data_IF_001295113714
#
_entry.id   IF_001295113714
#
_cell.length_a   1.000
_cell.length_b   1.000
_cell.length_c   1.000
_cell.angle_alpha   90.00
_cell.angle_beta   90.00
_cell.angle_gamma   90.00
#
_symmetry.space_group_name_H-M   'P 1'
#
loop_
_entity.id
_entity.type
_entity.pdbx_description
1 polymer ?
#
# COMPACT_ATOMS: atom_id res chain seq x y z
N UNK A 1 -2.90 35.59 10.01
CA UNK A 1 -3.20 34.60 10.21
C UNK A 1 -2.49 33.46 9.64
N UNK A 2 -1.40 32.69 9.99
CA UNK A 2 -0.27 31.51 9.39
C UNK A 2 -0.99 30.12 9.36
N UNK A 3 -1.09 29.75 8.34
CA UNK A 3 -1.49 27.99 8.44
C UNK A 3 -0.09 27.68 8.45
N UNK A 4 -0.60 26.01 9.82
CA UNK A 4 0.07 25.35 10.44
C UNK A 4 -0.13 23.76 10.30
N UNK A 5 0.48 22.95 10.12
CA UNK A 5 0.47 21.63 10.45
C UNK A 5 1.08 20.87 11.39
N UNK A 6 0.71 20.53 12.90
CA UNK A 6 1.57 19.62 13.83
C UNK A 6 0.96 18.29 13.39
N UNK A 7 1.95 16.90 13.00
CA UNK A 7 1.19 16.08 12.90
C UNK A 7 2.39 14.93 13.38
N UNK A 8 2.00 13.26 13.79
CA UNK A 8 2.53 12.14 13.39
C UNK A 8 2.12 11.13 12.41
N UNK A 9 2.96 10.18 11.92
CA UNK A 9 2.64 9.38 10.98
C UNK A 9 3.20 7.84 10.83
N UNK A 10 3.14 7.16 10.32
CA UNK A 10 3.64 5.82 10.21
C UNK A 10 5.31 6.10 10.25
N UNK A 11 5.91 6.85 9.51
CA UNK A 11 7.42 7.36 9.22
C UNK A 11 8.15 8.09 10.31
N UNK A 12 7.39 8.29 10.89
CA UNK A 12 7.66 9.06 12.12
C UNK A 12 7.61 8.60 13.46
N UNK A 13 6.78 7.93 13.86
CA UNK A 13 6.60 7.32 14.79
C UNK A 13 5.55 5.42 14.90
N UNK A 14 6.45 5.62 15.58
CA UNK A 14 5.86 3.32 15.95
C UNK A 14 3.73 3.16 16.40
N UNK A 15 3.94 2.39 15.65
CA UNK A 15 2.25 2.28 16.46
C UNK A 15 2.02 2.19 17.72
N UNK A 16 2.33 2.27 18.56
CA UNK A 16 2.28 2.12 19.83
C UNK A 16 2.47 3.79 20.44
N UNK A 17 3.05 4.87 19.85
CA UNK A 17 3.03 5.65 20.38
C UNK A 17 1.88 6.50 19.79
N UNK A 18 1.40 6.03 18.14
CA UNK A 18 -0.11 6.84 17.28
C UNK A 18 -1.28 6.89 17.94
N UNK A 19 -1.43 5.22 18.48
CA UNK A 19 -2.53 5.11 18.94
C UNK A 19 -3.04 5.65 20.16
N UNK A 20 -1.80 6.60 20.91
CA UNK A 20 -2.41 7.41 21.88
C UNK A 20 -2.57 8.49 21.17
N UNK A 21 -2.52 8.93 20.36
CA UNK A 21 -3.03 10.26 19.64
C UNK A 21 -4.70 9.64 18.47
N UNK A 22 -4.58 8.79 18.79
CA UNK A 22 -5.93 8.21 17.57
C UNK A 22 -7.00 9.09 17.91
N UNK A 23 -7.85 9.49 17.18
CA UNK A 23 -9.44 10.39 17.58
C UNK A 23 -10.42 9.40 16.80
N UNK A 24 -11.38 9.08 17.71
CA UNK A 24 -12.39 8.39 17.28
C UNK A 24 -13.27 9.36 16.22
N UNK A 25 -13.85 8.78 15.19
CA UNK A 25 -14.92 9.48 14.00
C UNK A 25 -15.88 10.72 14.40
N UNK A 26 -16.61 9.63 15.55
CA UNK A 26 -17.58 10.96 16.41
C UNK A 26 -17.16 11.89 16.93
N UNK A 27 -15.82 11.95 17.74
CA UNK A 27 -15.25 12.70 18.14
C UNK A 27 -14.67 13.71 17.77
N UNK A 28 -13.98 13.81 16.26
CA UNK A 28 -13.57 14.69 15.29
C UNK A 28 -14.09 15.81 15.54
N UNK A 29 -15.13 16.22 15.82
CA UNK A 29 -15.72 17.71 15.40
C UNK A 29 -15.40 18.40 16.68
N UNK A 30 -15.70 17.93 17.70
CA UNK A 30 -15.35 18.38 19.05
C UNK A 30 -14.03 18.47 19.62
N UNK A 31 -13.22 17.47 19.32
CA UNK A 31 -11.17 17.56 18.65
C UNK A 31 -10.84 18.97 18.30
N UNK A 32 -11.69 19.05 17.19
CA UNK A 32 -11.46 20.29 16.16
C UNK A 32 -11.50 21.76 16.95
N UNK A 33 -12.98 21.85 17.68
CA UNK A 33 -13.25 22.69 18.83
C UNK A 33 -12.26 22.86 19.86
N UNK A 34 -12.14 22.23 20.31
CA UNK A 34 -11.09 21.39 21.70
C UNK A 34 -9.61 22.46 21.05
N UNK A 35 -8.74 21.84 19.95
CA UNK A 35 -7.90 21.89 19.13
C UNK A 35 -7.87 23.44 19.44
N UNK A 36 -8.60 24.13 18.63
CA UNK A 36 -8.75 25.85 18.03
C UNK A 36 -8.98 26.56 19.67
N UNK A 37 -9.30 25.76 20.51
CA UNK A 37 -9.16 26.96 21.92
C UNK A 37 -7.67 26.31 22.82
N UNK A 38 -7.33 25.23 22.56
CA UNK A 38 -5.44 25.00 23.21
C UNK A 38 -4.92 25.41 22.52
N UNK A 39 -5.06 25.74 20.97
CA UNK A 39 -4.00 26.48 20.59
C UNK A 39 -3.90 27.75 20.34
N UNK A 40 -5.11 28.50 20.86
CA UNK A 40 -5.47 29.66 20.47
C UNK A 40 -5.82 30.61 18.90
N UNK A 41 -6.25 29.28 18.25
CA UNK A 41 -6.12 29.26 16.81
C UNK A 41 -7.61 30.48 16.56
N UNK A 42 -7.67 30.44 15.36
CA UNK A 42 -9.02 31.26 14.62
C UNK A 42 -9.65 29.85 14.37
N UNK A 43 -9.06 28.87 13.91
CA UNK A 43 -9.37 27.65 13.07
C UNK A 43 -8.73 26.54 13.31
N UNK A 44 -9.64 25.52 13.55
CA UNK A 44 -8.46 23.85 13.53
C UNK A 44 -9.38 22.49 12.80
N UNK A 45 -8.64 21.90 12.39
CA UNK A 45 -9.09 20.16 12.31
C UNK A 45 -8.52 19.17 12.67
N UNK A 46 -8.83 18.11 12.88
CA UNK A 46 -8.09 17.16 13.71
C UNK A 46 -8.25 16.24 12.04
N UNK A 47 -7.32 15.33 11.96
CA UNK A 47 -7.53 14.33 11.16
C UNK A 47 -6.88 13.25 11.72
N UNK A 48 -7.64 11.96 11.94
CA UNK A 48 -7.13 10.81 12.59
C UNK A 48 -7.41 9.43 11.50
N UNK A 49 -6.23 8.76 11.31
CA UNK A 49 -6.61 7.66 10.82
C UNK A 49 -5.48 6.43 11.35
N UNK A 50 -6.03 5.61 10.96
CA UNK A 50 -4.83 4.15 11.24
C UNK A 50 -3.20 4.59 11.30
N UNK A 51 -2.57 5.80 10.03
CA UNK A 51 -1.36 5.52 9.71
C UNK A 51 -0.83 7.19 10.27
N UNK A 52 -1.66 7.90 10.95
CA UNK A 52 -1.76 9.22 10.82
C UNK A 52 -2.35 9.88 12.16
N UNK A 53 -2.19 11.03 12.57
CA UNK A 53 -2.99 12.32 13.00
C UNK A 53 -2.09 13.33 12.63
N UNK A 54 -3.14 14.18 12.64
CA UNK A 54 -2.31 15.60 12.10
C UNK A 54 -3.67 16.63 12.54
N UNK A 55 -2.93 18.13 13.03
CA UNK A 55 -3.73 19.01 13.71
C UNK A 55 -3.19 20.41 12.51
N UNK A 56 -4.76 20.64 11.97
CA UNK A 56 -4.38 21.52 10.69
C UNK A 56 -4.85 23.05 11.88
N UNK A 57 -4.36 24.12 11.77
CA UNK A 57 -4.90 25.19 12.18
C UNK A 57 -4.49 26.73 11.53
N UNK A 58 -5.12 27.69 11.71
CA UNK A 58 -5.09 28.99 11.11
C UNK A 58 -4.76 29.52 12.77
N UNK A 59 -3.97 30.22 13.00
CA UNK A 59 -3.06 30.82 13.88
C UNK A 59 -2.56 32.13 13.52
N UNK A 60 -2.40 33.26 14.21
CA UNK A 60 -2.05 34.57 14.70
C UNK A 60 -0.62 34.46 14.40
N UNK A 61 0.24 33.55 15.42
CA UNK A 61 1.63 33.66 15.34
C UNK A 61 1.61 31.24 15.42
N UNK A 62 2.24 31.29 14.38
CA UNK A 62 2.45 29.65 13.95
C UNK A 62 3.58 28.94 14.87
N UNK A 63 4.21 29.35 15.83
CA UNK A 63 5.39 28.92 16.47
C UNK A 63 4.85 29.35 17.74
N UNK A 64 4.01 30.06 18.37
CA UNK A 64 3.33 30.03 19.93
C UNK A 64 2.17 28.92 19.68
N UNK A 65 1.78 28.75 18.71
CA UNK A 65 0.46 28.27 18.51
C UNK A 65 1.00 26.23 18.24
N UNK A 66 2.03 26.23 17.91
CA UNK A 66 2.89 25.09 18.02
C UNK A 66 3.24 24.32 19.80
N UNK A 67 4.07 24.99 20.13
CA UNK A 67 4.14 25.05 21.56
C UNK A 67 3.25 24.99 22.69
N UNK A 68 1.76 25.89 22.59
CA UNK A 68 0.76 25.54 23.07
C UNK A 68 -0.25 24.29 22.60
N UNK A 69 -0.13 23.65 21.50
CA UNK A 69 -0.74 22.32 21.16
C UNK A 69 0.15 21.44 21.81
N UNK A 70 1.26 20.98 21.43
CA UNK A 70 2.27 20.17 21.83
C UNK A 70 2.15 19.84 23.47
N UNK A 71 2.31 20.95 23.80
CA UNK A 71 2.04 20.96 25.49
C UNK A 71 0.88 20.41 25.85
N UNK A 72 -0.38 21.16 25.37
CA UNK A 72 -2.01 20.50 25.66
C UNK A 72 -2.32 19.37 25.44
N UNK A 73 -1.80 18.47 24.42
CA UNK A 73 -1.60 17.53 23.66
C UNK A 73 -0.53 16.43 24.71
N UNK A 74 0.92 16.89 25.11
CA UNK A 74 1.23 16.11 25.97
C UNK A 74 0.71 16.11 27.38
N UNK A 75 0.02 17.14 27.72
CA UNK A 75 -0.61 17.31 29.17
C UNK A 75 -2.11 16.28 29.41
N UNK A 76 -2.89 16.54 28.07
CA UNK A 76 -4.19 15.43 28.18
C UNK A 76 -3.67 13.86 27.88
N UNK A 77 -2.40 13.32 27.30
CA UNK A 77 -2.27 12.02 27.15
C UNK A 77 -1.40 11.43 28.03
N UNK A 78 -0.86 12.48 29.07
CA UNK A 78 -0.47 11.83 29.93
C UNK A 78 1.10 11.20 29.67
N UNK A 79 1.61 11.93 28.49
CA UNK A 79 2.59 11.79 27.47
C UNK A 79 3.76 12.56 28.28
N UNK A 80 5.44 11.59 28.85
CA UNK A 80 6.40 12.25 28.16
C UNK A 80 6.74 12.81 27.17
N UNK A 81 7.81 13.83 27.33
CA UNK A 81 8.54 14.30 26.37
C UNK A 81 9.52 13.62 25.69
N UNK A 82 9.32 12.63 25.06
CA UNK A 82 9.45 11.52 24.17
C UNK A 82 8.71 11.43 23.10
N UNK A 83 7.54 11.65 23.43
CA UNK A 83 6.24 11.34 22.70
C UNK A 83 6.12 12.51 21.53
N UNK A 84 6.93 13.82 21.94
CA UNK A 84 6.52 14.72 21.22
C UNK A 84 7.95 15.01 20.31
N UNK A 85 8.17 14.41 19.81
CA UNK A 85 9.98 14.39 19.30
C UNK A 85 9.49 13.53 17.94
N UNK A 86 8.14 12.99 17.93
CA UNK A 86 7.89 12.25 16.56
C UNK A 86 7.14 13.22 16.00
N UNK A 87 6.52 14.33 16.30
CA UNK A 87 5.67 15.12 15.61
C UNK A 87 6.80 16.09 14.36
N UNK A 88 6.53 16.22 13.22
CA UNK A 88 6.85 16.89 12.28
C UNK A 88 6.15 18.52 12.80
N UNK A 89 6.37 19.39 12.13
CA UNK A 89 5.79 20.79 12.00
C UNK A 89 6.26 21.52 10.35
N UNK A 90 4.91 21.98 9.90
CA UNK A 90 4.81 22.38 8.59
C UNK A 90 4.05 23.76 8.73
N UNK A 91 4.52 24.96 7.71
CA UNK A 91 4.03 25.85 7.92
C UNK A 91 3.49 27.12 6.89
N UNK A 92 2.42 27.66 6.80
CA UNK A 92 2.58 28.27 5.33
C UNK A 92 2.34 27.56 3.92
N UNK A 93 3.12 27.66 3.16
CA UNK A 93 2.80 26.35 2.04
C UNK A 93 3.49 25.60 2.32
N UNK A 94 4.17 24.94 2.55
CA UNK A 94 4.58 23.59 3.49
C UNK A 94 3.46 23.02 4.24
N UNK A 95 2.84 23.24 4.67
CA UNK A 95 1.52 22.98 5.26
C UNK A 95 0.63 22.56 4.37
N UNK A 96 -0.12 23.58 3.58
CA UNK A 96 -1.06 23.15 2.09
C UNK A 96 -0.29 22.13 0.96
N UNK A 97 0.90 22.27 1.11
CA UNK A 97 1.63 20.89 0.15
C UNK A 97 1.37 19.54 0.70
N UNK A 98 1.74 19.63 1.89
CA UNK A 98 1.15 18.40 2.62
C UNK A 98 0.09 17.78 2.52
N UNK A 99 -1.16 19.01 3.13
CA UNK A 99 -2.42 17.94 3.20
C UNK A 99 -2.82 17.95 1.42
N UNK A 100 -2.27 18.48 0.35
CA UNK A 100 -2.51 18.18 -1.05
C UNK A 100 -1.97 17.06 -1.36
N UNK A 101 -0.37 16.37 -0.69
CA UNK A 101 0.33 15.04 -0.81
C UNK A 101 -0.61 14.07 -0.55
N UNK A 102 -1.21 14.48 1.16
CA UNK A 102 -1.57 13.54 2.22
C UNK A 102 -3.58 13.13 1.28
N UNK A 103 -4.25 13.72 0.98
CA UNK A 103 -5.56 13.47 -0.14
C UNK A 103 -4.91 13.16 -0.97
N UNK A 104 -3.78 13.18 -2.18
CA UNK A 104 -3.56 12.16 -3.05
C UNK A 104 -3.66 11.08 -2.46
N UNK A 105 -2.80 10.78 -1.41
CA UNK A 105 -2.29 9.57 -1.64
C UNK A 105 -1.08 9.47 -1.59
N UNK A 106 0.07 10.18 -1.61
CA UNK A 106 1.37 10.61 -1.85
C UNK A 106 2.22 10.13 -0.90
N UNK A 107 1.61 10.34 0.57
CA UNK A 107 1.86 10.17 1.33
C UNK A 107 1.54 8.90 2.55
N UNK A 108 0.48 8.37 1.87
CA UNK A 108 0.13 6.97 2.25
C UNK A 108 0.97 5.73 2.71
N UNK A 109 0.81 4.31 3.58
CA UNK A 109 1.70 3.73 3.31
C UNK A 109 1.62 2.79 2.02
N UNK A 110 0.30 2.57 1.38
CA UNK A 110 -0.07 2.67 0.06
C UNK A 110 -0.29 3.74 -0.60
N UNK A 111 0.99 3.76 -1.63
CA UNK A 111 0.57 4.81 -2.19
C UNK A 111 -0.47 5.06 -3.45
N UNK A 112 -1.26 5.97 -3.10
CA UNK A 112 -2.05 5.95 -4.32
C UNK A 112 -3.21 5.56 -3.48
N UNK A 113 -3.66 5.40 -2.65
CA UNK A 113 -4.74 4.50 -1.96
C UNK A 113 -5.91 6.04 -2.32
N UNK A 114 -7.05 5.21 -1.75
CA UNK A 114 -8.23 6.13 -2.08
C UNK A 114 -9.03 6.73 -1.03
N UNK A 115 -9.18 5.89 0.51
CA UNK A 115 -9.23 5.62 1.00
C UNK A 115 -9.04 6.80 1.95
N UNK A 116 -8.01 7.09 2.09
CA UNK A 116 -7.10 8.64 2.60
C UNK A 116 -8.05 10.00 2.49
N UNK A 117 -8.47 9.92 1.18
CA UNK A 117 -8.95 10.99 0.79
C UNK A 117 -10.55 11.55 1.25
N UNK A 118 -11.35 10.16 1.56
CA UNK A 118 -12.83 9.74 2.37
C UNK A 118 -12.22 10.38 3.77
N UNK A 119 -11.25 9.74 4.23
CA UNK A 119 -11.31 10.18 5.89
C UNK A 119 -10.98 11.58 6.27
N UNK A 120 -10.31 12.28 5.56
CA UNK A 120 -9.60 13.47 5.48
C UNK A 120 -11.34 14.59 4.98
N UNK A 121 -12.03 14.19 4.17
CA UNK A 121 -13.06 14.40 4.02
C UNK A 121 -14.02 14.54 4.95
N UNK A 122 -14.26 13.13 5.78
CA UNK A 122 -15.09 12.68 7.28
C UNK A 122 -14.75 14.22 8.33
N UNK A 123 -13.09 13.92 8.08
CA UNK A 123 -12.37 15.23 9.15
C UNK A 123 -13.16 16.14 9.58
N UNK A 124 -12.50 16.87 8.19
CA UNK A 124 -13.17 18.14 7.41
C UNK A 124 -14.64 18.48 8.06
N UNK A 125 -15.35 17.87 7.27
CA UNK A 125 -16.80 17.76 7.63
C UNK A 125 -17.06 18.13 8.93
N UNK A 126 -16.22 16.77 9.72
CA UNK A 126 -16.67 16.98 11.21
C UNK A 126 -16.83 18.49 11.91
N UNK A 127 -15.77 19.07 11.32
CA UNK A 127 -14.79 19.80 11.81
C UNK A 127 -15.72 21.64 11.26
N UNK A 128 -15.97 21.50 10.51
CA UNK A 128 -16.93 22.37 9.79
C UNK A 128 -18.45 22.49 10.39
N UNK A 129 -19.01 21.43 10.46
CA UNK A 129 -20.32 21.07 11.69
C UNK A 129 -19.86 21.28 13.01
N UNK A 130 -18.96 21.25 13.26
CA UNK A 130 -18.49 21.74 15.02
C UNK A 130 -18.34 23.36 14.73
N UNK A 131 -18.30 23.95 14.06
CA UNK A 131 -17.46 25.25 14.11
C UNK A 131 -16.67 25.45 14.13
N UNK A 132 -15.49 25.10 13.86
CA UNK A 132 -14.36 24.85 13.90
C UNK A 132 -13.65 25.69 13.08
N UNK A 133 -14.08 25.33 11.84
CA UNK A 133 -13.57 25.87 10.22
C UNK A 133 -13.83 27.22 10.05
N UNK A 134 -13.18 27.85 9.60
CA UNK A 134 -12.91 29.37 9.03
C UNK A 134 -12.81 29.53 7.45
N UNK A 135 -12.70 30.73 6.89
CA UNK A 135 -12.13 30.91 5.52
C UNK A 135 -10.78 30.72 5.05
N UNK A 136 -9.76 30.12 6.23
CA UNK A 136 -8.56 29.81 5.29
C UNK A 136 -8.35 28.18 5.28
N UNK A 137 -9.02 27.33 6.23
CA UNK A 137 -9.30 26.09 6.08
C UNK A 137 -10.06 25.32 4.92
N UNK A 138 -11.12 26.56 5.28
CA UNK A 138 -12.37 25.68 3.92
C UNK A 138 -11.94 26.18 2.82
N UNK A 139 -10.77 27.47 2.29
CA UNK A 139 -10.36 27.38 0.89
C UNK A 139 -9.33 26.29 0.92
N UNK A 140 -8.60 25.92 1.92
CA UNK A 140 -7.47 25.30 2.00
C UNK A 140 -8.16 23.55 1.08
N UNK A 141 -8.91 23.33 2.28
CA UNK A 141 -9.75 21.77 2.09
C UNK A 141 -10.24 21.81 0.69
N UNK A 142 -11.47 22.40 0.40
CA UNK A 142 -11.73 22.65 -1.13
C UNK A 142 -10.58 22.43 -1.87
N UNK A 143 -9.55 23.37 -1.75
CA UNK A 143 -8.71 23.58 -3.16
C UNK A 143 -7.74 21.93 -2.82
N UNK A 144 -7.80 21.19 -1.71
CA UNK A 144 -6.98 20.18 -1.73
C UNK A 144 -7.66 19.04 -2.21
N UNK A 145 -9.05 19.06 -2.26
CA UNK A 145 -10.25 18.14 -2.53
C UNK A 145 -9.22 17.54 -4.64
N UNK A 146 -9.80 19.01 -4.59
CA UNK A 146 -9.71 19.01 -6.17
C UNK A 146 -8.31 18.91 -6.75
N UNK A 147 -7.35 19.00 -6.16
CA UNK A 147 -5.97 18.90 -6.40
C UNK A 147 -6.02 17.13 -6.06
N UNK A 148 -6.23 16.29 -5.44
CA UNK A 148 -6.54 14.85 -5.01
C UNK A 148 -7.41 14.83 -6.57
N UNK A 149 -8.27 15.33 -6.40
CA UNK A 149 -9.24 14.26 -7.47
C UNK A 149 -8.44 14.61 -8.74
N UNK A 150 -7.34 15.83 -9.27
CA UNK A 150 -7.10 16.19 -10.49
C UNK A 150 -5.65 14.91 -10.19
N UNK A 151 -5.51 14.99 -9.50
CA UNK A 151 -3.82 13.74 -9.43
C UNK A 151 -4.23 12.72 -10.02
N UNK A 152 -5.36 11.86 -9.24
CA UNK A 152 -6.15 10.74 -9.84
C UNK A 152 -6.62 10.43 -11.34
N UNK A 153 -6.94 11.88 -11.77
CA UNK A 153 -8.03 11.62 -12.93
C UNK A 153 -6.45 12.27 -14.09
N UNK A 154 -5.54 12.58 -13.82
CA UNK A 154 -4.06 12.73 -14.84
C UNK A 154 -3.60 12.21 -14.84
N UNK A 155 -3.03 11.19 -13.45
CA UNK A 155 -2.11 10.36 -13.17
C UNK A 155 -2.30 8.51 -13.17
N UNK A 156 -1.34 7.86 -13.47
CA UNK A 156 -1.94 6.82 -13.06
C UNK A 156 -0.96 6.06 -11.33
N UNK A 157 -1.04 7.05 -10.50
CA UNK A 157 -0.33 6.81 -9.21
C UNK A 157 -1.01 5.72 -8.71
N UNK A 158 -2.08 5.33 -9.07
CA UNK A 158 -2.88 4.38 -8.38
C UNK A 158 -2.81 2.73 -9.19
N UNK A 159 -1.80 3.03 -9.90
CA UNK A 159 -1.56 1.76 -11.21
C UNK A 159 -0.37 1.13 -10.75
N UNK A 160 -0.06 -0.03 -10.85
CA UNK A 160 1.45 -0.94 -11.05
C UNK A 160 1.86 -1.41 -9.57
N UNK A 161 2.52 -2.68 -9.50
CA UNK A 161 2.96 -2.90 -8.25
C UNK A 161 4.56 -3.21 -8.68
N UNK A 162 5.21 -2.52 -7.35
CA UNK A 162 6.67 -2.72 -7.46
C UNK A 162 7.04 -3.65 -6.77
N UNK A 163 6.59 -5.02 -6.55
CA UNK A 163 7.38 -6.28 -5.71
C UNK A 163 7.42 -7.52 -6.85
N UNK A 164 8.02 -8.48 -6.57
CA UNK A 164 8.41 -9.44 -7.54
C UNK A 164 6.65 -10.27 -7.57
N UNK A 165 6.68 -10.47 -6.46
CA UNK A 165 5.02 -10.97 -5.66
C UNK A 165 3.95 -10.43 -6.17
N UNK A 166 3.83 -9.14 -6.29
CA UNK A 166 2.68 -8.72 -6.77
C UNK A 166 2.75 -8.34 -8.37
N UNK A 167 3.93 -8.02 -8.86
CA UNK A 167 3.90 -8.13 -10.29
C UNK A 167 3.32 -9.12 -10.81
N UNK A 168 3.88 -11.10 -10.38
CA UNK A 168 3.70 -11.61 -10.33
C UNK A 168 1.79 -11.91 -10.40
N UNK A 169 1.00 -11.56 -9.23
CA UNK A 169 -0.33 -11.37 -8.86
C UNK A 169 -0.87 -10.45 -10.32
N UNK A 170 -0.07 -9.43 -10.93
CA UNK A 170 -0.80 -8.62 -12.15
C UNK A 170 -0.32 -9.08 -12.81
N UNK A 171 0.65 -10.15 -13.04
CA UNK A 171 0.63 -10.89 -14.74
C UNK A 171 -0.55 -12.15 -14.47
N UNK A 172 -0.54 -13.16 -13.14
CA UNK A 172 -2.01 -13.84 -13.43
C UNK A 172 -3.23 -13.16 -14.00
N UNK A 173 -3.88 -11.90 -13.06
CA UNK A 173 -4.92 -11.32 -13.24
C UNK A 173 -5.02 -11.44 -14.51
N UNK A 174 -3.69 -10.90 -15.28
CA UNK A 174 -3.83 -10.70 -16.99
C UNK A 174 -4.10 -12.05 -17.59
N UNK A 175 -4.00 -13.06 -17.20
CA UNK A 175 -4.02 -14.38 -17.83
C UNK A 175 -5.58 -15.10 -17.52
N UNK A 176 -5.76 -14.74 -15.88
CA UNK A 176 -7.21 -15.24 -15.51
C UNK A 176 -8.17 -14.22 -15.74
N UNK A 177 -7.61 -13.45 -15.77
CA UNK A 177 -8.91 -12.21 -15.16
C UNK A 177 -9.19 -11.59 -13.58
N UNK A 178 -9.00 -13.09 -13.01
CA UNK A 178 -9.43 -12.74 -11.50
C UNK A 178 -9.07 -14.00 -11.05
N UNK A 179 -8.36 -13.81 -9.77
CA UNK A 179 -7.36 -15.09 -9.27
C UNK A 179 -8.81 -15.99 -7.93
N UNK A 180 -9.84 -15.33 -7.97
CA UNK A 180 -10.64 -15.68 -7.21
C UNK A 180 -11.03 -17.27 -7.06
N UNK A 181 -10.79 -17.98 -8.43
CA UNK A 181 -11.23 -19.83 -8.76
C UNK A 181 -9.49 -20.15 -8.67
N UNK A 182 -8.79 -19.78 -8.73
CA UNK A 182 -7.21 -19.87 -9.24
C UNK A 182 -6.76 -20.66 -8.11
N UNK A 183 -6.12 -22.24 -8.39
CA UNK A 183 -5.33 -22.79 -7.48
C UNK A 183 -3.95 -22.60 -7.63
N UNK A 184 -3.01 -22.49 -7.19
CA UNK A 184 -2.17 -22.28 -6.72
C UNK A 184 -0.98 -23.56 -6.00
N UNK A 185 -0.42 -23.80 -6.92
CA UNK A 185 1.01 -25.27 -6.01
C UNK A 185 2.28 -24.24 -6.11
N UNK A 186 3.00 -24.67 -5.08
CA UNK A 186 4.42 -24.23 -4.37
C UNK A 186 5.47 -25.48 -4.79
N UNK A 187 6.07 -25.45 -5.12
CA UNK A 187 7.20 -26.55 -5.40
C UNK A 187 8.56 -25.68 -4.88
N UNK A 188 8.84 -26.23 -3.51
CA UNK A 188 9.88 -25.71 -2.91
C UNK A 188 9.61 -25.07 -1.82
N UNK A 189 10.28 -24.67 -0.81
CA UNK A 189 10.16 -24.08 0.49
C UNK A 189 10.63 -22.65 0.38
N UNK A 190 11.14 -22.41 -0.55
CA UNK A 190 12.07 -20.80 -0.61
C UNK A 190 11.45 -19.63 -0.08
N UNK A 191 11.90 -18.90 0.84
CA UNK A 191 10.97 -17.06 1.12
C UNK A 191 10.36 -16.53 -0.17
N UNK A 192 11.18 -17.06 -1.09
CA UNK A 192 10.53 -15.71 -2.27
C UNK A 192 9.10 -16.33 -2.62
N UNK A 193 9.36 -17.74 -2.85
CA UNK A 193 8.14 -18.59 -3.17
C UNK A 193 6.41 -18.32 -2.13
N UNK A 194 7.34 -18.33 -1.01
CA UNK A 194 6.36 -18.01 0.35
C UNK A 194 5.72 -16.64 0.03
N UNK A 195 6.47 -15.06 -0.36
CA UNK A 195 5.96 -14.06 -0.31
C UNK A 195 5.53 -14.14 -1.63
N UNK A 196 5.63 -14.84 -3.01
CA UNK A 196 4.70 -14.77 -4.06
C UNK A 196 3.58 -15.49 -3.54
N UNK A 197 3.22 -16.07 -3.14
CA UNK A 197 1.81 -17.22 -2.81
C UNK A 197 1.02 -16.02 -2.10
N UNK A 198 1.75 -15.65 -0.84
CA UNK A 198 1.22 -15.06 0.06
C UNK A 198 0.31 -13.55 -0.62
N UNK A 199 1.14 -13.26 -1.69
CA UNK A 199 0.49 -11.92 -2.67
C UNK A 199 -0.90 -12.81 -3.56
N UNK A 200 -0.52 -13.76 -3.95
CA UNK A 200 -1.51 -14.45 -4.14
C UNK A 200 -2.98 -14.51 -3.56
N UNK A 201 -2.64 -15.37 -2.76
CA UNK A 201 -3.76 -15.21 -1.62
C UNK A 201 -4.29 -14.50 -1.04
N UNK A 202 -3.98 -13.01 -1.10
CA UNK A 202 -4.04 -12.10 -0.17
C UNK A 202 -5.15 -10.81 -1.81
N UNK A 203 -5.32 -11.60 -2.50
CA UNK A 203 -5.88 -11.18 -3.30
C UNK A 203 -6.71 -12.31 -4.49
N UNK A 204 -6.89 -13.39 -3.17
CA UNK A 204 -8.02 -14.35 -3.56
C UNK A 204 -8.17 -15.82 -4.27
N UNK A 205 -6.67 -16.08 -4.19
CA UNK A 205 -6.59 -17.46 -4.68
C UNK A 205 -6.63 -18.03 -3.79
N UNK A 206 -8.02 -19.35 -4.59
CA UNK A 206 -9.02 -20.07 -4.29
C UNK A 206 -8.29 -21.23 -2.63
N UNK A 207 -7.03 -21.92 -3.79
CA UNK A 207 -6.14 -23.37 -2.89
C UNK A 207 -4.96 -23.15 -2.95
N UNK A 208 -4.15 -23.11 -1.73
CA UNK A 208 -2.48 -23.76 -2.22
C UNK A 208 -2.44 -24.94 -1.97
N UNK A 209 -1.45 -25.48 -2.80
CA UNK A 209 -1.31 -27.05 -2.65
C UNK A 209 0.55 -26.45 -2.34
N UNK A 210 1.37 -27.21 -1.54
CA UNK A 210 2.70 -26.71 -1.15
C UNK A 210 3.74 -28.62 -1.48
N UNK A 211 4.54 -28.54 -2.17
CA UNK A 211 5.37 -29.57 -2.35
C UNK A 211 6.85 -29.32 -1.72
N UNK A 212 7.15 -30.32 -1.45
CA UNK A 212 8.62 -29.92 -1.10
C UNK A 212 9.55 -31.16 -0.54
N UNK A 213 10.85 -31.93 -1.31
CA UNK A 213 11.31 -33.00 -0.87
C UNK A 213 11.39 -33.02 0.28
N UNK A 214 11.32 -32.52 1.80
CA UNK A 214 11.05 -32.34 2.90
C UNK A 214 9.50 -32.48 2.93
N UNK A 215 8.92 -33.09 3.32
CA UNK A 215 7.36 -33.30 3.45
C UNK A 215 6.89 -31.98 4.55
N UNK A 216 7.66 -32.36 6.04
CA UNK A 216 7.73 -31.92 7.11
C UNK A 216 7.75 -30.20 6.43
N UNK A 217 8.55 -29.48 6.03
CA UNK A 217 8.33 -28.45 5.54
C UNK A 217 7.39 -27.96 4.80
N UNK A 218 7.07 -28.85 3.69
CA UNK A 218 5.46 -28.74 2.88
C UNK A 218 4.22 -28.78 4.05
N UNK A 219 4.01 -29.51 4.87
CA UNK A 219 3.56 -29.40 5.70
C UNK A 219 3.25 -27.95 6.69
N UNK A 220 4.72 -27.13 7.15
CA UNK A 220 4.84 -26.33 7.62
C UNK A 220 4.11 -25.03 6.62
N UNK A 221 4.64 -24.98 5.48
CA UNK A 221 4.03 -23.82 4.76
C UNK A 221 2.46 -24.04 4.30
N UNK A 222 2.54 -25.07 4.16
CA UNK A 222 1.07 -25.23 3.42
C UNK A 222 -0.19 -24.97 4.50
N UNK A 223 0.21 -24.89 6.28
CA UNK A 223 -0.29 -24.79 7.20
C UNK A 223 -0.53 -23.06 7.57
N UNK A 224 0.92 -22.67 7.11
CA UNK A 224 0.87 -21.00 7.15
C UNK A 224 -0.04 -19.96 6.29
N UNK A 225 -0.55 -20.88 4.94
CA UNK A 225 -1.14 -20.60 4.55
C UNK A 225 -2.46 -21.21 3.98
N UNK A 226 -2.95 -22.19 5.06
CA UNK A 226 -4.87 -22.14 5.04
C UNK A 226 -4.16 -23.34 3.81
N UNK A 227 -3.39 -24.06 3.36
CA UNK A 227 -3.28 -25.06 2.33
C UNK A 227 -3.25 -26.37 2.70
N UNK A 228 -2.65 -27.13 1.18
CA UNK A 228 -2.98 -28.69 1.74
C UNK A 228 -1.39 -29.20 0.73
N UNK A 229 -0.54 -29.80 1.94
CA UNK A 229 0.94 -30.42 1.82
C UNK A 229 0.61 -31.72 0.72
N UNK A 230 1.42 -31.73 -0.10
CA UNK A 230 1.58 -32.45 -1.26
C UNK A 230 2.98 -33.64 -1.46
N UNK A 231 2.96 -34.93 -1.23
CA UNK A 231 4.28 -35.59 -1.36
C UNK A 231 4.83 -35.03 -2.68
N UNK A 232 6.24 -35.21 -2.57
CA UNK A 232 7.21 -34.71 -3.24
C UNK A 232 6.89 -35.71 -4.73
N UNK A 233 6.85 -37.34 -4.67
CA UNK A 233 6.58 -37.75 -5.50
C UNK A 233 5.42 -37.74 -6.68
N UNK A 234 4.17 -37.18 -5.94
CA UNK A 234 2.75 -36.90 -6.25
C UNK A 234 2.79 -35.64 -6.65
N UNK A 235 3.47 -34.57 -6.96
CA UNK A 235 3.05 -33.15 -7.24
C UNK A 235 2.48 -32.82 -8.87
N UNK A 236 2.85 -33.84 -9.57
CA UNK A 236 2.86 -33.85 -11.52
C UNK A 236 1.70 -34.31 -11.50
N UNK A 237 0.68 -35.31 -10.38
CA UNK A 237 -0.66 -35.33 -10.67
C UNK A 237 -1.79 -33.88 -10.23
N UNK A 238 -1.15 -33.51 -9.23
CA UNK A 238 -2.23 -31.98 -8.74
C UNK A 238 -1.38 -31.19 -10.09
N UNK A 239 -0.64 -31.07 -10.86
CA UNK A 239 -0.55 -29.82 -12.06
C UNK A 239 -1.85 -30.21 -13.02
N UNK A 240 -2.96 -30.98 -12.68
CA UNK A 240 -3.83 -31.06 -13.64
C UNK A 240 -5.01 -30.26 -12.54
N UNK A 241 -5.37 -29.76 -11.99
CA UNK A 241 -6.19 -28.85 -10.86
C UNK A 241 -5.39 -27.22 -10.53
N UNK A 242 -4.19 -27.16 -10.90
CA UNK A 242 -3.57 -26.01 -10.42
C UNK A 242 -2.99 -25.11 -11.59
N UNK A 243 -3.83 -23.70 -11.25
CA UNK A 243 -3.95 -22.60 -12.70
C UNK A 243 -2.63 -21.62 -12.44
N UNK A 244 -2.21 -21.75 -11.01
CA UNK A 244 -0.38 -20.54 -11.12
C UNK A 244 0.51 -22.03 -10.28
N UNK A 245 1.85 -22.19 -10.88
CA UNK A 245 2.58 -23.22 -10.47
C UNK A 245 4.00 -22.34 -9.93
N UNK A 246 4.42 -21.98 -8.43
CA UNK A 246 5.56 -21.22 -8.11
C UNK A 246 6.39 -21.99 -8.03
N UNK A 247 8.00 -21.82 -8.57
CA UNK A 247 9.01 -23.36 -8.32
C UNK A 247 10.07 -22.39 -7.57
N UNK A 248 10.72 -22.87 -6.37
CA UNK A 248 11.68 -22.46 -5.71
C UNK A 248 12.36 -23.32 -5.35
N UNK A 249 12.69 -24.76 -5.39
CA UNK A 249 13.90 -25.76 -5.51
C UNK A 249 15.31 -25.57 -5.11
N UNK A 250 15.90 -26.25 -4.43
CA UNK A 250 17.29 -26.22 -4.11
C UNK A 250 17.79 -27.34 -5.39
N UNK A 251 17.18 -27.90 -6.34
CA UNK A 251 17.34 -28.85 -6.96
C UNK A 251 18.74 -28.24 -8.36
N UNK A 252 19.69 -28.59 -8.56
CA UNK A 252 21.04 -28.59 -9.28
C UNK A 252 20.42 -28.88 -11.10
N UNK A 253 19.23 -29.08 -11.10
CA UNK A 253 18.33 -29.86 -12.34
C UNK A 253 17.31 -29.31 -12.68
N UNK A 254 16.46 -28.92 -14.04
CA UNK A 254 15.22 -28.70 -14.03
C UNK A 254 14.11 -30.18 -13.35
N UNK A 255 12.94 -29.41 -12.44
CA UNK A 255 12.63 -30.90 -12.28
C UNK A 255 11.01 -30.99 -12.97
N UNK A 256 10.52 -29.62 -13.60
CA UNK A 256 9.51 -29.58 -14.44
C UNK A 256 10.09 -29.60 -16.13
N UNK A 257 9.77 -30.47 -16.85
CA UNK A 257 10.37 -30.79 -17.99
C UNK A 257 8.91 -30.87 -18.99
N UNK A 258 9.86 -30.47 -20.76
CA UNK A 258 8.33 -29.81 -21.36
C UNK A 258 7.48 -31.67 -21.34
N UNK A 259 7.66 -32.29 -21.44
CA UNK A 259 6.94 -33.86 -21.65
C UNK A 259 5.65 -34.00 -20.46
N UNK A 260 6.13 -33.58 -19.57
CA UNK A 260 5.36 -33.66 -18.15
C UNK A 260 4.28 -32.67 -18.24
N UNK A 261 4.61 -31.01 -19.18
CA UNK A 261 3.57 -30.20 -19.05
C UNK A 261 2.76 -30.53 -20.85
N UNK A 262 3.02 -30.85 -21.27
CA UNK A 262 2.60 -31.54 -22.43
C UNK A 262 1.31 -32.43 -22.23
N UNK A 263 1.80 -33.14 -21.49
CA UNK A 263 0.92 -34.03 -21.06
C UNK A 263 -0.33 -33.67 -20.33
N UNK A 264 -0.28 -33.08 -18.75
CA UNK A 264 -0.76 -32.25 -18.30
C UNK A 264 -1.48 -31.29 -19.22
N UNK A 265 -1.51 -30.67 -19.88
CA UNK A 265 -2.21 -29.49 -21.23
C UNK A 265 -3.09 -30.30 -21.56
N UNK A 266 -2.96 -31.48 -22.06
CA UNK A 266 -3.84 -31.93 -22.50
C UNK A 266 -5.14 -32.58 -21.24
N UNK A 267 -4.96 -33.17 -20.38
CA UNK A 267 -5.74 -33.45 -19.65
C UNK A 267 -6.29 -32.30 -18.53
N UNK A 268 -6.23 -31.40 -19.08
CA UNK A 268 -6.55 -29.81 -18.56
C UNK A 268 -7.50 -29.32 -19.73
N UNK A 269 -7.74 -29.47 -20.74
CA UNK A 269 -8.80 -29.42 -22.06
C UNK A 269 -7.46 -27.73 -22.60
N UNK A 270 -6.52 -27.63 -22.26
CA UNK A 270 -5.61 -26.88 -22.63
C UNK A 270 -6.11 -25.35 -21.55
N UNK A 271 -6.76 -25.73 -20.52
CA UNK A 271 -6.75 -24.70 -19.42
C UNK A 271 -5.21 -23.87 -19.35
N UNK A 272 -5.36 -22.61 -19.28
CA UNK A 272 -3.75 -21.88 -19.11
C UNK A 272 -3.31 -22.10 -18.07
N UNK A 273 -1.78 -22.34 -18.20
CA UNK A 273 -0.71 -22.71 -17.10
C UNK A 273 0.03 -21.77 -16.68
N UNK A 274 -0.09 -21.15 -15.46
CA UNK A 274 1.60 -19.86 -15.46
C UNK A 274 2.09 -20.85 -14.31
N UNK A 275 3.55 -20.65 -14.69
CA UNK A 275 4.63 -20.94 -14.05
C UNK A 275 5.60 -19.73 -13.62
N UNK A 276 5.66 -19.62 -12.50
CA UNK A 276 7.05 -18.86 -11.97
C UNK A 276 8.27 -19.69 -11.14
N UNK A 277 9.02 -19.55 -12.02
CA UNK A 277 10.75 -19.90 -11.85
C UNK A 277 11.45 -18.80 -10.99
N UNK A 278 11.68 -19.18 -9.82
CA UNK A 278 12.25 -18.67 -8.69
C UNK A 278 13.83 -19.59 -8.54
N UNK A 279 13.94 -20.45 -8.78
CA UNK A 279 14.81 -21.35 -8.98
C UNK A 279 16.37 -20.54 -9.33
N UNK A 280 17.25 -20.96 -8.41
CA UNK A 280 18.29 -20.40 -9.20
C UNK A 280 19.60 -22.19 -8.96
N UNK A 281 19.99 -22.78 -9.64
CA UNK A 281 19.14 -22.84 -11.25
C UNK A 281 17.60 -23.65 -11.42
N UNK A 282 18.05 -22.66 -12.35
CA UNK A 282 16.41 -23.56 -12.74
C UNK A 282 15.50 -24.35 -12.33
N UNK A 283 14.55 -24.07 -12.03
CA UNK A 283 13.42 -25.75 -11.49
C UNK A 283 12.73 -26.35 -13.23
N UNK A 284 12.36 -25.21 -13.77
CA UNK A 284 11.71 -25.35 -14.99
C UNK A 284 12.44 -25.63 -16.16
N UNK A 285 12.44 -25.98 -17.24
CA UNK A 285 13.14 -26.34 -18.62
C UNK A 285 12.38 -24.76 -19.20
N UNK A 286 13.47 -24.55 -19.88
CA UNK A 286 13.13 -23.52 -20.40
C UNK A 286 11.89 -23.22 -21.59
N UNK A 287 12.14 -24.61 -22.32
CA UNK A 287 11.39 -25.17 -23.07
C UNK A 287 9.97 -25.17 -22.92
N UNK A 288 9.22 -25.52 -21.59
CA UNK A 288 8.45 -25.28 -21.27
C UNK A 288 7.33 -23.62 -21.49
N UNK A 289 8.00 -22.58 -21.79
CA UNK A 289 7.62 -21.33 -22.01
C UNK A 289 6.94 -21.56 -23.71
N UNK A 290 7.20 -22.50 -24.49
CA UNK A 290 7.23 -22.89 -26.07
C UNK A 290 5.69 -23.18 -26.12
N UNK A 291 5.56 -23.92 -25.00
CA UNK A 291 4.32 -24.44 -25.09
C UNK A 291 3.04 -23.70 -24.84
N UNK A 292 2.07 -23.72 -26.05
CA UNK A 292 1.01 -23.02 -25.86
C UNK A 292 -0.03 -23.10 -24.69
N UNK A 293 -0.80 -21.94 -24.45
CA UNK A 293 -1.52 -21.81 -23.12
C UNK A 293 -0.35 -21.71 -21.74
N UNK A 294 1.12 -22.33 -21.98
CA UNK A 294 1.84 -22.05 -21.14
C UNK A 294 2.60 -20.71 -21.20
N UNK A 295 2.66 -20.33 -19.85
CA UNK A 295 3.14 -19.08 -19.53
C UNK A 295 4.21 -19.08 -18.50
N UNK A 296 5.99 -19.21 -18.82
CA UNK A 296 6.25 -19.17 -18.02
C UNK A 296 7.39 -17.75 -17.69
N UNK A 297 7.30 -17.43 -16.91
CA UNK A 297 8.20 -16.68 -16.39
C UNK A 297 9.26 -16.83 -15.03
N UNK A 298 10.62 -16.55 -15.32
CA UNK A 298 11.90 -16.49 -14.06
C UNK A 298 11.62 -15.07 -13.43
N UNK A 299 12.46 -15.33 -12.25
CA UNK A 299 12.85 -14.38 -11.34
C UNK A 299 13.34 -13.23 -12.03
N UNK A 300 14.33 -13.10 -13.02
CA UNK A 300 15.45 -12.00 -13.62
C UNK A 300 14.31 -11.20 -14.15
N UNK A 301 13.18 -11.88 -15.07
CA UNK A 301 12.13 -11.50 -15.85
C UNK A 301 11.05 -10.43 -15.08
N UNK A 302 10.51 -10.99 -13.64
CA UNK A 302 10.17 -10.29 -12.64
C UNK A 302 10.69 -9.27 -12.00
N UNK A 303 11.53 -9.53 -11.37
CA UNK A 303 12.73 -7.96 -11.25
C UNK A 303 12.88 -7.51 -12.43
N UNK A 304 13.46 -7.86 -13.15
CA UNK A 304 12.90 -6.15 -14.65
C UNK A 304 11.65 -5.67 -14.72
N UNK A 305 10.41 -6.20 -14.10
CA UNK A 305 9.52 -5.99 -14.64
C UNK A 305 9.30 -4.61 -13.49
N UNK A 306 9.47 -5.88 -12.58
CA UNK A 306 9.18 -4.56 -11.04
C UNK A 306 9.85 -3.90 -11.06
N UNK A 307 10.90 -3.47 -11.24
CA UNK A 307 12.17 -2.57 -11.75
C UNK A 307 11.72 -1.06 -12.76
N UNK A 308 10.98 -1.60 -14.02
CA UNK A 308 10.01 -0.90 -14.58
C UNK A 308 9.18 -0.02 -14.02
N UNK A 309 8.39 -0.85 -13.33
CA UNK A 309 7.42 -0.33 -12.29
C UNK A 309 7.46 0.49 -11.37
N UNK A 310 8.67 0.35 -10.69
CA UNK A 310 9.24 1.41 -9.91
C UNK A 310 10.09 2.70 -10.40
N UNK A 311 10.16 2.68 -12.06
CA UNK A 311 11.11 3.66 -12.41
C UNK A 311 9.57 4.63 -12.33
N UNK A 312 8.57 3.84 -13.52
CA UNK A 312 7.24 4.33 -13.56
C UNK A 312 6.72 5.14 -12.39
N UNK A 313 7.03 4.71 -11.46
CA UNK A 313 6.13 5.24 -10.34
C UNK A 313 6.65 6.20 -9.91
N UNK A 314 8.23 6.36 -10.06
CA UNK A 314 8.53 7.74 -9.84
C UNK A 314 8.26 8.76 -10.56
N UNK A 315 8.11 8.45 -11.83
CA UNK A 315 7.61 9.48 -12.64
C UNK A 315 6.19 10.12 -12.93
N UNK A 316 5.85 9.04 -11.98
CA UNK A 316 4.12 9.33 -11.84
C UNK A 316 4.61 10.68 -10.72
N UNK A 317 4.81 10.02 -9.56
CA UNK A 317 5.03 10.92 -8.54
C UNK A 317 5.39 12.39 -8.70
N UNK A 318 6.49 12.07 -9.23
CA UNK A 318 6.84 13.52 -10.07
C UNK A 318 6.10 14.60 -10.13
N UNK A 319 5.15 13.67 -11.30
CA UNK A 319 3.74 14.29 -12.38
C UNK A 319 2.92 14.86 -11.37
N UNK A 320 2.76 13.87 -9.89
CA UNK A 320 1.78 14.41 -9.23
C UNK A 320 2.54 15.72 -8.57
N UNK A 321 3.50 15.58 -8.12
CA UNK A 321 3.88 17.04 -7.27
C UNK A 321 3.79 18.01 -8.23
N UNK A 322 4.08 18.00 -9.83
CA UNK A 322 3.88 19.14 -10.63
C UNK A 322 2.60 19.91 -10.21
N UNK A 323 1.62 18.88 -10.53
CA UNK A 323 0.17 19.18 -10.46
C UNK A 323 -0.21 20.02 -9.06
N UNK A 324 0.27 19.34 -7.99
CA UNK A 324 -0.09 19.99 -6.85
C UNK A 324 0.96 21.29 -6.92
N UNK A 325 2.22 21.62 -7.02
CA UNK A 325 2.65 23.14 -6.92
C UNK A 325 2.42 23.54 -7.95
N UNK A 326 1.31 23.60 -8.98
CA UNK A 326 0.65 24.59 -10.05
C UNK A 326 -0.50 24.91 -9.45
N UNK A 327 -1.33 23.78 -8.50
CA UNK A 327 -2.44 24.26 -8.12
C UNK A 327 -2.56 24.47 -6.82
N UNK A 328 -1.23 24.82 -6.09
CA UNK A 328 -0.61 25.71 -4.81
C UNK A 328 -0.62 27.05 -5.72
N UNK A 329 0.45 27.17 -6.29
CA UNK A 329 0.72 28.98 -6.88
C UNK A 329 -0.53 29.54 -7.45
N UNK A 330 -1.58 28.95 -7.85
CA UNK A 330 -2.81 29.49 -7.94
C UNK A 330 -3.67 30.26 -6.42
N UNK A 331 -3.30 29.17 -5.39
CA UNK A 331 -3.69 29.38 -3.95
C UNK A 331 -3.41 30.85 -3.84
N UNK A 332 -4.00 32.22 -3.09
CA UNK A 332 -3.10 32.78 -2.67
C UNK A 332 -3.76 32.95 -0.95
N UNK A 333 -3.10 31.86 0.07
CA UNK A 333 -3.21 31.94 1.29
C UNK A 333 -3.10 33.03 1.46
N UNK A 334 -3.63 33.67 3.18
CA UNK A 334 -2.79 34.54 4.14
C UNK A 334 -1.60 34.21 4.32
N UNK A 335 -0.39 34.96 4.27
CA UNK A 335 0.78 34.99 5.02
C UNK A 335 1.71 33.89 3.56
N UNK A 336 1.25 33.19 2.88
CA UNK A 336 1.96 32.60 1.58
C UNK A 336 3.04 33.33 0.75
#
# INVERSE_FOLDING_TARGET
>A
MELLCLGLNHRTAPVEVRERFAVGAPQLGEASTHLRELADAAEGVVISTCNRTEFYLAAENAEEAFVRVEKGIAEKNHLDSSATKHFYRKTKSEAARHLCRVVSGLDSMMLGETEIFGQVKQAYSSALEAGATGTVLNKLFQRAFGVGKKVRTETSIQEGSTSVGNVAVDLAEKIFGHLKDSEVMILGAGEMSRITAQSLVSRGARSIFVSNRSFDRAQELAAEMNGKAVRFDDWQSVLTQVDVVISSTGAPHAIVQREHVEQVRRARKYRPLFFIDIAVPRDIDPSVGEIEEVYLYDIDTLEQLATEARTRRQLQIEQCERIIDLELEKLHLPGT
#
